data_IF_775182262317
#
_entry.id   IF_775182262317
#
_cell.length_a   1.000
_cell.length_b   1.000
_cell.length_c   1.000
_cell.angle_alpha   90.00
_cell.angle_beta   90.00
_cell.angle_gamma   90.00
#
_symmetry.space_group_name_H-M   'P 1'
#
loop_
_entity.id
_entity.type
_entity.pdbx_description
1 polymer ?
#
# COMPACT_ATOMS: atom_id res chain seq x y z
N UNK A 1 -49.07 35.00 -12.18
CA UNK A 1 -50.08 33.82 -12.72
C UNK A 1 -48.29 32.30 -12.91
N UNK A 2 -48.44 31.63 -12.33
CA UNK A 2 -47.48 30.54 -12.37
C UNK A 2 -48.41 29.63 -13.60
N UNK A 3 -47.97 29.10 -14.41
CA UNK A 3 -48.77 27.65 -15.18
C UNK A 3 -48.39 26.63 -14.70
N UNK A 4 -49.45 25.65 -14.58
CA UNK A 4 -49.80 24.69 -13.90
C UNK A 4 -48.87 23.69 -14.69
N UNK A 5 -47.88 22.77 -14.41
CA UNK A 5 -46.97 21.87 -14.95
C UNK A 5 -47.88 20.57 -15.57
N UNK A 6 -47.84 19.83 -16.35
CA UNK A 6 -48.57 19.29 -17.18
C UNK A 6 -47.98 17.82 -16.51
N UNK A 7 -48.73 16.50 -16.84
CA UNK A 7 -48.40 15.29 -16.01
C UNK A 7 -47.44 14.80 -17.35
N UNK A 8 -47.34 15.13 -18.15
CA UNK A 8 -46.25 14.64 -19.18
C UNK A 8 -44.88 15.37 -18.94
N UNK A 9 -44.45 16.39 -18.45
CA UNK A 9 -43.60 17.21 -17.93
C UNK A 9 -43.30 16.54 -17.00
N UNK A 10 -43.91 16.74 -16.13
CA UNK A 10 -43.08 15.27 -14.65
C UNK A 10 -42.83 14.25 -14.87
N UNK A 11 -43.41 13.41 -15.75
CA UNK A 11 -43.24 12.11 -16.24
C UNK A 11 -41.50 12.07 -16.99
N UNK A 12 -41.40 13.05 -17.80
CA UNK A 12 -40.19 12.97 -18.52
C UNK A 12 -39.22 13.60 -17.83
N UNK A 13 -39.79 14.45 -16.85
CA UNK A 13 -38.50 14.61 -15.90
C UNK A 13 -38.13 13.77 -14.92
N UNK A 14 -38.90 13.04 -14.27
CA UNK A 14 -38.45 11.72 -13.60
C UNK A 14 -37.99 10.54 -14.36
N UNK A 15 -38.44 10.35 -15.45
CA UNK A 15 -37.99 9.65 -16.64
C UNK A 15 -36.49 9.43 -16.62
N UNK A 16 -35.80 10.41 -16.60
CA UNK A 16 -34.27 11.44 -17.22
C UNK A 16 -33.44 11.18 -15.97
N UNK A 17 -34.30 11.77 -14.34
CA UNK A 17 -33.51 12.26 -13.28
C UNK A 17 -33.39 9.97 -13.04
N UNK A 18 -34.42 9.60 -13.31
CA UNK A 18 -34.36 7.92 -13.23
C UNK A 18 -33.03 7.13 -14.32
N UNK A 19 -32.81 7.75 -15.15
CA UNK A 19 -32.09 7.50 -15.87
C UNK A 19 -30.30 7.90 -15.65
N UNK A 20 -30.25 8.86 -15.39
CA UNK A 20 -28.97 9.74 -14.76
C UNK A 20 -28.73 9.56 -14.40
N UNK A 21 -29.28 8.64 -12.57
CA UNK A 21 -29.57 8.39 -11.30
C UNK A 21 -28.82 6.46 -11.39
N UNK A 22 -29.01 6.07 -12.68
CA UNK A 22 -28.77 4.63 -13.14
C UNK A 22 -27.48 4.69 -13.30
N UNK A 23 -27.03 5.38 -14.57
CA UNK A 23 -25.47 5.24 -15.00
C UNK A 23 -24.45 6.07 -13.88
N UNK A 24 -25.23 6.70 -13.22
CA UNK A 24 -24.49 7.69 -12.05
C UNK A 24 -23.53 6.21 -11.41
N UNK A 25 -24.85 5.57 -10.63
CA UNK A 25 -24.38 4.57 -9.58
C UNK A 25 -23.21 2.72 -10.08
N UNK A 26 -23.25 3.03 -11.65
CA UNK A 26 -22.52 1.83 -11.84
C UNK A 26 -20.60 2.41 -12.55
N UNK A 27 -20.95 3.21 -12.47
CA UNK A 27 -19.66 4.07 -12.87
C UNK A 27 -18.55 4.07 -11.84
N UNK A 28 -19.07 4.33 -10.37
CA UNK A 28 -18.37 4.57 -9.17
C UNK A 28 -17.09 3.57 -8.92
N UNK A 29 -17.78 2.38 -9.05
CA UNK A 29 -17.13 1.06 -8.66
C UNK A 29 -15.42 0.94 -9.40
N UNK A 30 -15.71 1.70 -10.53
CA UNK A 30 -14.52 1.17 -11.51
C UNK A 30 -13.80 2.71 -11.42
N UNK A 31 -14.18 3.55 -11.38
CA UNK A 31 -13.17 4.97 -11.05
C UNK A 31 -12.71 4.90 -9.45
N UNK A 32 -13.23 4.22 -8.29
CA UNK A 32 -12.72 4.07 -7.27
C UNK A 32 -11.96 2.80 -7.63
N UNK A 33 -11.35 2.03 -8.41
CA UNK A 33 -10.52 1.10 -8.31
C UNK A 33 -9.69 1.54 -9.25
N UNK A 34 -9.75 2.58 -10.25
CA UNK A 34 -8.94 2.81 -11.11
C UNK A 34 -7.53 4.01 -9.96
N UNK A 35 -8.89 4.32 -9.51
CA UNK A 35 -8.25 5.63 -8.54
C UNK A 35 -7.38 4.69 -7.39
N UNK A 36 -7.53 3.92 -7.53
CA UNK A 36 -6.36 3.10 -6.37
C UNK A 36 -5.47 2.51 -6.67
N UNK A 37 -5.69 1.70 -8.13
CA UNK A 37 -4.40 1.37 -8.94
C UNK A 37 -3.45 2.42 -9.09
N UNK A 38 -3.92 3.50 -9.46
CA UNK A 38 -3.07 5.16 -9.69
C UNK A 38 -2.32 5.44 -8.40
N UNK A 39 -2.68 5.39 -7.36
CA UNK A 39 -2.58 5.75 -6.16
C UNK A 39 -1.31 4.81 -5.72
N UNK A 40 -1.71 3.17 -5.70
CA UNK A 40 -0.43 2.53 -5.16
C UNK A 40 1.04 2.35 -6.07
N UNK A 41 0.64 3.00 -7.63
CA UNK A 41 1.76 2.99 -8.31
C UNK A 41 2.98 4.53 -8.09
N UNK A 42 1.79 5.16 -7.52
CA UNK A 42 2.31 6.58 -7.24
C UNK A 42 3.11 6.29 -5.89
N UNK A 43 2.67 5.36 -5.24
CA UNK A 43 3.22 5.36 -3.91
C UNK A 43 4.50 3.75 -3.58
N UNK A 44 4.18 3.00 -4.47
CA UNK A 44 5.11 2.43 -4.97
C UNK A 44 6.90 3.50 -6.05
N UNK A 45 6.52 3.99 -6.55
CA UNK A 45 7.26 5.32 -7.16
C UNK A 45 8.14 5.84 -6.20
N UNK A 46 7.01 6.17 -5.42
CA UNK A 46 8.29 7.34 -4.32
C UNK A 46 8.53 6.32 -2.87
N UNK A 47 8.23 4.84 -3.07
CA UNK A 47 9.11 4.31 -2.03
C UNK A 47 10.21 3.73 -2.63
N UNK A 48 10.36 3.27 -3.98
CA UNK A 48 11.36 3.28 -5.10
C UNK A 48 12.69 4.29 -4.99
N UNK A 49 12.07 5.45 -5.37
CA UNK A 49 13.53 6.87 -4.87
C UNK A 49 13.27 7.11 -3.81
N UNK A 50 12.77 6.87 -2.45
CA UNK A 50 13.96 6.57 -1.08
C UNK A 50 14.44 5.84 -1.16
N UNK A 51 14.13 4.43 -1.66
CA UNK A 51 15.40 3.13 -1.47
C UNK A 51 16.56 3.52 -2.60
N UNK A 52 15.93 3.69 -3.38
CA UNK A 52 17.32 4.15 -4.67
C UNK A 52 18.25 5.54 -3.66
N UNK A 53 17.47 6.48 -3.72
CA UNK A 53 18.60 7.50 -2.61
C UNK A 53 18.92 6.87 -1.28
N UNK A 54 18.20 5.91 -0.76
CA UNK A 54 19.38 4.98 0.73
C UNK A 54 20.42 4.46 -0.21
N UNK A 55 20.15 3.55 -1.09
CA UNK A 55 21.02 2.69 -1.55
C UNK A 55 21.95 3.67 -1.94
N UNK A 56 22.54 4.78 -2.56
CA UNK A 56 23.31 5.71 -3.04
C UNK A 56 24.16 6.49 -1.87
N UNK A 57 23.68 6.38 -0.36
CA UNK A 57 24.27 6.50 0.84
C UNK A 57 24.86 5.94 1.35
N UNK A 58 24.41 4.68 1.25
CA UNK A 58 25.02 3.34 2.00
C UNK A 58 25.13 2.26 1.75
N UNK A 59 25.09 1.87 0.19
CA UNK A 59 25.53 0.58 -0.85
C UNK A 59 24.92 -0.54 -0.86
N UNK A 60 23.16 -0.15 0.32
CA UNK A 60 22.55 -1.39 0.26
C UNK A 60 21.17 -0.58 0.25
N UNK A 61 20.22 -1.48 -0.34
CA UNK A 61 18.71 -1.53 0.37
C UNK A 61 18.23 -1.80 1.56
N UNK A 62 17.20 -1.09 1.78
CA UNK A 62 16.76 -1.29 2.99
C UNK A 62 16.00 -2.47 3.87
N UNK A 63 16.75 -3.04 5.04
CA UNK A 63 16.35 -4.66 5.53
C UNK A 63 15.28 -3.97 5.67
N UNK A 64 13.66 -5.05 5.34
CA UNK A 64 12.97 -4.79 6.13
C UNK A 64 12.91 -6.05 7.14
N UNK A 65 13.41 -7.10 7.25
CA UNK A 65 13.40 -8.10 8.72
C UNK A 65 13.70 -7.19 9.67
N UNK A 66 12.79 -7.86 10.58
CA UNK A 66 12.65 -7.65 12.37
C UNK A 66 14.50 -8.55 12.60
N UNK A 67 15.22 -7.04 13.46
CA UNK A 67 16.66 -7.61 13.32
C UNK A 67 16.98 -8.95 14.58
N UNK A 68 15.59 -9.46 15.28
CA UNK A 68 15.26 -10.55 15.95
C UNK A 68 15.06 -12.02 15.21
N UNK A 69 14.90 -11.62 13.74
CA UNK A 69 14.69 -12.92 13.38
C UNK A 69 13.28 -13.75 13.58
N UNK A 70 12.30 -13.29 14.06
CA UNK A 70 11.28 -13.78 14.55
C UNK A 70 9.95 -13.21 14.03
N UNK A 71 9.60 -12.31 13.64
CA UNK A 71 8.19 -11.91 12.81
C UNK A 71 9.33 -11.38 11.18
N UNK A 72 9.24 -12.29 10.24
CA UNK A 72 9.20 -12.64 9.16
C UNK A 72 7.81 -12.15 8.18
N UNK A 73 7.19 -11.33 8.42
CA UNK A 73 6.21 -10.86 7.65
C UNK A 73 6.74 -10.19 6.28
N UNK A 74 6.25 -10.36 5.60
CA UNK A 74 7.12 -9.99 4.23
C UNK A 74 6.66 -8.11 3.98
N UNK A 75 5.83 -7.74 4.66
CA UNK A 75 4.97 -6.51 4.90
C UNK A 75 6.22 -5.30 4.83
N UNK A 76 6.25 -4.62 4.25
CA UNK A 76 7.32 -2.93 4.23
C UNK A 76 6.54 -2.17 5.57
N UNK A 77 7.07 -2.36 6.52
CA UNK A 77 6.78 -1.40 7.73
C UNK A 77 8.25 -0.51 8.00
N UNK A 78 7.91 0.49 9.05
CA UNK A 78 8.81 0.63 9.91
C UNK A 78 8.67 0.60 11.15
N UNK A 79 9.41 0.11 12.21
CA UNK A 79 9.30 0.12 13.08
C UNK A 79 10.46 1.23 13.64
N UNK A 80 9.55 2.31 14.50
CA UNK A 80 9.96 3.27 15.49
C UNK A 80 9.93 3.02 17.47
N UNK A 81 11.10 2.58 17.95
CA UNK A 81 11.64 2.73 18.92
C UNK A 81 10.79 3.49 19.70
N UNK A 82 10.92 3.77 21.19
CA UNK A 82 9.96 5.05 22.09
C UNK A 82 11.02 5.70 21.68
N UNK A 83 12.05 5.23 22.40
CA UNK A 83 13.72 6.03 22.37
C UNK A 83 14.51 6.03 21.41
N UNK A 84 13.59 6.42 19.76
CA UNK A 84 14.09 6.51 18.62
C UNK A 84 14.92 7.85 18.70
N UNK A 85 16.44 7.57 17.94
CA UNK A 85 17.07 8.55 16.94
C UNK A 85 16.98 8.69 15.79
N UNK A 86 17.49 10.23 15.16
CA UNK A 86 17.57 10.61 14.05
C UNK A 86 18.50 9.16 13.29
N UNK A 87 19.13 8.83 13.36
CA UNK A 87 19.92 7.36 13.33
C UNK A 87 19.60 5.89 13.00
N UNK A 88 18.11 5.81 13.53
CA UNK A 88 17.55 4.31 13.43
C UNK A 88 16.30 4.38 12.56
N UNK A 89 16.38 6.17 11.89
CA UNK A 89 15.25 6.23 10.87
C UNK A 89 16.15 6.52 9.65
N UNK A 90 17.41 5.82 9.07
CA UNK A 90 18.36 6.34 8.08
C UNK A 90 17.41 5.92 6.86
N UNK A 91 16.39 5.46 6.47
CA UNK A 91 16.03 5.20 5.10
C UNK A 91 14.93 6.30 4.94
N UNK A 92 14.37 6.30 5.87
CA UNK A 92 12.59 7.16 6.54
C UNK A 92 13.23 8.66 5.80
N UNK A 93 14.74 8.97 6.23
CA UNK A 93 14.87 10.24 6.16
C UNK A 93 15.14 10.67 4.37
N UNK A 94 15.19 9.67 3.49
CA UNK A 94 15.61 9.43 1.86
C UNK A 94 13.68 10.14 1.52
N UNK A 95 12.77 9.81 2.25
CA UNK A 95 12.08 10.55 1.61
C UNK A 95 11.75 11.87 1.54
N UNK A 96 11.19 12.94 0.77
CA UNK A 96 10.73 13.82 0.88
C UNK A 96 9.63 14.60 1.83
N UNK A 97 9.40 15.48 2.43
CA UNK A 97 8.26 15.93 2.95
C UNK A 97 7.98 14.71 4.55
N UNK A 98 8.75 14.58 4.89
CA UNK A 98 8.28 13.30 6.41
C UNK A 98 8.28 14.50 7.48
N UNK A 99 7.36 13.85 8.42
CA UNK A 99 6.71 14.39 9.54
C UNK A 99 6.94 13.08 10.40
N UNK A 100 8.11 12.86 11.33
CA UNK A 100 8.63 12.24 12.05
C UNK A 100 7.53 12.63 13.70
N UNK A 101 7.24 11.23 14.48
CA UNK A 101 6.41 11.74 15.36
C UNK A 101 7.56 12.16 16.58
N UNK A 102 6.74 12.71 17.27
CA UNK A 102 7.47 13.44 18.05
C UNK A 102 7.84 12.30 19.47
N UNK A 103 9.61 12.48 20.00
CA UNK A 103 9.79 11.78 20.92
C UNK A 103 9.48 12.15 22.21
N UNK A 104 8.52 12.77 22.76
CA UNK A 104 8.04 12.79 23.75
C UNK A 104 7.88 11.53 24.75
N UNK A 105 7.84 11.07 25.72
CA UNK A 105 7.89 10.02 26.91
C UNK A 105 6.84 10.63 27.81
N UNK A 106 6.01 11.88 27.65
CA UNK A 106 4.47 11.85 28.26
C UNK A 106 3.17 12.25 27.64
N UNK A 107 3.51 12.24 26.24
CA UNK A 107 1.83 12.21 25.24
C UNK A 107 1.65 11.38 24.14
N UNK A 108 0.81 10.36 24.41
CA UNK A 108 0.72 9.63 23.07
C UNK A 108 0.20 9.85 22.26
N UNK A 109 -0.56 11.27 21.87
CA UNK A 109 -1.11 12.12 21.30
C UNK A 109 -0.78 12.69 20.00
N UNK A 110 0.78 12.82 20.08
CA UNK A 110 1.36 13.51 19.23
C UNK A 110 1.61 12.78 17.77
N UNK A 111 1.69 13.46 17.17
CA UNK A 111 0.92 13.21 15.56
C UNK A 111 2.06 11.98 14.99
N UNK A 112 1.85 11.24 14.83
CA UNK A 112 2.12 9.86 14.03
C UNK A 112 3.11 10.13 13.04
N UNK A 113 3.48 8.97 12.65
CA UNK A 113 4.56 8.96 11.36
C UNK A 113 3.82 9.80 9.75
N UNK A 114 3.98 10.52 9.32
CA UNK A 114 3.65 10.78 7.90
C UNK A 114 4.21 10.99 6.90
N UNK A 115 4.04 10.51 5.53
CA UNK A 115 5.19 10.56 4.57
C UNK A 115 4.30 11.19 3.33
N UNK A 116 4.76 12.46 2.93
CA UNK A 116 3.52 12.89 1.62
C UNK A 116 3.47 12.08 0.62
N UNK A 117 1.98 11.90 0.30
CA UNK A 117 1.64 11.17 -0.90
C UNK A 117 1.83 9.71 -0.56
N UNK A 118 1.77 9.38 0.84
CA UNK A 118 2.12 7.78 1.27
C UNK A 118 0.94 7.66 2.46
N UNK A 119 0.31 6.68 2.25
CA UNK A 119 -1.10 5.62 3.13
C UNK A 119 0.05 5.03 4.27
N UNK A 120 0.12 5.41 5.15
CA UNK A 120 0.30 4.69 6.60
C UNK A 120 -0.76 3.97 7.44
N UNK A 121 -0.44 2.78 8.08
CA UNK A 121 -1.40 2.51 9.28
C UNK A 121 -0.67 2.19 10.59
N UNK A 122 -0.55 2.62 11.62
CA UNK A 122 -0.06 2.57 12.65
C UNK A 122 -0.59 1.70 13.92
N UNK A 123 0.47 0.26 14.16
CA UNK A 123 -0.41 -0.68 15.09
C UNK A 123 0.74 -0.63 16.06
N UNK A 124 0.02 -0.98 17.13
CA UNK A 124 1.12 -0.55 18.68
C UNK A 124 2.24 -1.85 18.54
N UNK A 125 2.80 -1.52 18.31
CA UNK A 125 4.32 -2.46 17.61
C UNK A 125 3.89 -3.53 19.78
N UNK A 126 5.31 -4.77 19.70
CA UNK A 126 5.80 -4.72 20.80
C UNK A 126 5.96 -3.88 21.78
N UNK A 127 5.40 -3.92 23.40
CA UNK A 127 5.45 -3.28 24.58
C UNK A 127 6.31 -1.28 24.18
N UNK A 128 7.31 -0.97 23.34
CA UNK A 128 7.92 0.46 23.36
C UNK A 128 8.01 0.96 22.18
N UNK A 129 7.52 0.16 20.83
CA UNK A 129 8.01 0.42 19.53
C UNK A 129 7.08 0.45 18.85
N UNK A 130 6.57 1.67 18.01
CA UNK A 130 5.62 1.94 16.95
C UNK A 130 5.68 1.33 15.68
N UNK A 131 4.79 0.46 14.62
CA UNK A 131 4.92 -0.07 13.43
C UNK A 131 4.25 0.92 12.77
N UNK A 132 4.66 1.22 12.02
CA UNK A 132 4.18 1.70 10.57
C UNK A 132 4.04 0.78 9.18
N UNK A 133 2.80 0.54 9.18
CA UNK A 133 2.83 -0.49 7.57
C UNK A 133 2.87 0.63 6.36
N UNK A 134 2.77 0.35 5.38
CA UNK A 134 2.95 1.27 3.97
C UNK A 134 1.47 0.70 3.75
N UNK A 135 0.25 1.17 3.10
CA UNK A 135 -0.41 1.02 2.67
C UNK A 135 -0.69 0.89 0.86
N UNK A 136 -1.21 0.89 0.35
CA UNK A 136 -1.57 0.67 -0.92
C UNK A 136 -3.26 1.47 -1.04
N UNK A 137 -3.53 1.92 -2.50
CA UNK A 137 -4.38 3.41 -2.63
C UNK A 137 -5.95 2.01 -1.89
N UNK A 138 -6.28 0.71 -2.10
CA UNK A 138 -7.16 -0.18 -1.41
C UNK A 138 -7.44 -0.24 -0.43
N UNK A 139 -5.94 0.31 0.63
CA UNK A 139 -5.41 0.50 2.01
C UNK A 139 -5.02 -0.71 2.57
N UNK A 140 -4.23 -1.81 2.45
CA UNK A 140 -4.07 -2.58 2.52
C UNK A 140 -2.43 -2.38 2.47
N UNK A 141 -1.96 -3.69 3.64
CA UNK A 141 -0.50 -3.45 3.65
C UNK A 141 0.35 -4.06 2.19
N UNK A 142 1.18 -3.25 1.94
CA UNK A 142 2.43 -3.50 0.72
C UNK A 142 3.45 -4.41 1.38
N UNK A 143 3.76 -5.22 0.36
CA UNK A 143 5.02 -6.66 0.56
C UNK A 143 6.30 -5.90 -0.14
N UNK A 144 7.20 -6.18 0.56
CA UNK A 144 8.41 -5.73 0.35
C UNK A 144 9.19 -7.16 0.36
N UNK A 145 9.70 -7.48 -0.59
CA UNK A 145 10.75 -9.19 -0.18
C UNK A 145 12.22 -8.57 -0.80
N UNK A 146 13.44 -8.44 0.13
CA UNK A 146 14.91 -7.79 0.27
C UNK A 146 15.63 -9.08 0.58
N UNK A 147 16.41 -9.92 -0.03
CA UNK A 147 16.76 -9.76 -1.72
C UNK A 147 15.35 -10.12 -2.55
N UNK A 148 14.93 -9.35 -3.48
CA UNK A 148 14.15 -9.67 -4.29
C UNK A 148 14.25 -11.36 -5.09
N UNK A 149 12.98 -11.51 -5.45
CA UNK A 149 12.48 -12.74 -6.05
C UNK A 149 12.62 -13.19 -7.66
N UNK A 150 11.42 -11.77 -7.80
CA UNK A 150 11.05 -11.45 -9.00
C UNK A 150 11.86 -10.83 -9.84
N UNK A 151 12.75 -10.00 -9.43
CA UNK A 151 13.26 -8.74 -9.76
C UNK A 151 14.76 -9.26 -10.40
N UNK A 152 15.35 -9.43 -8.89
CA UNK A 152 16.79 -9.65 -8.95
C UNK A 152 17.19 -9.82 -7.54
N UNK A 153 17.91 -10.87 -7.44
CA UNK A 153 18.80 -10.81 -5.73
C UNK A 153 19.48 -9.87 -5.08
N UNK A 154 19.65 -8.85 -6.21
CA UNK A 154 20.92 -7.97 -5.59
C UNK A 154 19.30 -6.66 -5.30
N UNK A 155 18.98 -6.55 -5.78
CA UNK A 155 17.39 -5.83 -5.87
C UNK A 155 16.17 -6.34 -4.39
N UNK A 156 15.18 -5.39 -4.82
CA UNK A 156 13.82 -5.56 -3.50
C UNK A 156 12.62 -5.49 -4.81
N UNK A 157 11.28 -6.52 -4.65
CA UNK A 157 10.33 -6.32 -5.10
C UNK A 157 9.16 -5.30 -3.96
N UNK A 158 8.78 -4.73 -4.78
CA UNK A 158 7.31 -4.37 -4.05
C UNK A 158 5.95 -4.99 -4.53
N UNK A 159 5.16 -5.41 -3.80
CA UNK A 159 3.68 -5.40 -4.28
C UNK A 159 2.74 -5.48 -3.85
N UNK A 160 1.63 -5.37 -4.39
CA UNK A 160 0.08 -4.73 -4.03
C UNK A 160 -0.48 -6.27 -4.38
N UNK A 161 -1.21 -6.34 -3.57
CA UNK A 161 -2.47 -7.65 -4.16
C UNK A 161 -3.87 -6.78 -4.71
N UNK A 162 -3.31 -5.52 -5.03
CA UNK A 162 -4.72 -5.42 -6.15
C UNK A 162 -6.40 -4.99 -5.49
N UNK A 163 -6.93 -4.78 -5.70
CA UNK A 163 -8.66 -5.06 -5.96
C UNK A 163 -8.97 -6.12 -5.26
N UNK A 164 -9.20 -7.40 -5.56
CA UNK A 164 -9.77 -8.69 -5.27
C UNK A 164 -8.66 -9.47 -3.75
N UNK A 165 -7.60 -8.85 -3.59
CA UNK A 165 -7.09 -9.47 -2.24
C UNK A 165 -6.68 -10.53 -2.52
N UNK A 166 -6.12 -11.11 -4.27
CA UNK A 166 -5.66 -12.20 -4.26
C UNK A 166 -4.62 -12.02 -5.02
N UNK A 167 -3.07 -12.55 -5.08
CA UNK A 167 -2.37 -12.40 -5.73
C UNK A 167 -2.05 -13.91 -6.56
N UNK A 168 -1.53 -13.88 -7.66
CA UNK A 168 -1.30 -15.40 -8.43
C UNK A 168 -1.87 -15.23 -9.34
N UNK A 169 -1.66 -16.22 -10.62
CA UNK A 169 -2.42 -16.79 -11.92
C UNK A 169 -3.93 -17.38 -11.91
N UNK A 170 -4.88 -17.12 -11.03
CA UNK A 170 -6.19 -17.63 -10.73
C UNK A 170 -6.10 -18.64 -10.57
N UNK A 171 -5.44 -20.06 -10.70
CA UNK A 171 -5.05 -21.65 -10.36
C UNK A 171 -4.43 -21.69 -9.30
N UNK A 172 -3.81 -20.78 -8.29
CA UNK A 172 -2.76 -20.63 -7.18
C UNK A 172 -2.82 -19.24 -6.65
N UNK A 173 -4.19 -19.01 -6.75
CA UNK A 173 -4.29 -17.76 -6.02
C UNK A 173 -4.59 -17.36 -4.19
N UNK A 174 -3.25 -16.60 -3.53
CA UNK A 174 -3.06 -16.45 -2.38
C UNK A 174 -3.60 -15.55 -2.23
N UNK A 175 -4.37 -15.38 -0.77
CA UNK A 175 -4.97 -14.20 -0.09
C UNK A 175 -3.70 -13.58 0.60
N UNK A 176 -4.02 -11.94 1.04
CA UNK A 176 -3.17 -11.66 1.94
C UNK A 176 -2.89 -12.19 3.09
N UNK A 177 -4.14 -12.75 3.43
CA UNK A 177 -4.33 -13.38 4.75
C UNK A 177 -3.36 -14.58 5.19
N UNK A 178 -2.93 -15.44 4.04
CA UNK A 178 -2.59 -16.70 3.51
C UNK A 178 -1.06 -16.40 3.80
N UNK A 179 -0.36 -15.28 3.40
CA UNK A 179 0.98 -14.57 3.55
C UNK A 179 1.64 -13.66 4.66
N UNK A 180 -0.35 -13.95 5.49
CA UNK A 180 0.41 -13.24 7.16
C UNK A 180 0.50 -14.24 7.85
N UNK A 181 -0.03 -15.92 7.32
CA UNK A 181 0.44 -17.03 7.99
C UNK A 181 1.64 -17.86 7.42
N UNK A 182 1.85 -18.06 6.61
CA UNK A 182 2.83 -18.69 5.97
C UNK A 182 4.37 -17.98 5.80
N UNK A 183 4.82 -16.44 6.09
CA UNK A 183 5.35 -16.24 6.42
C UNK A 183 6.08 -16.02 4.40
N UNK A 184 7.27 -15.91 4.63
CA UNK A 184 7.86 -15.36 3.42
C UNK A 184 8.00 -17.03 2.38
N UNK A 185 7.86 -18.07 2.83
CA UNK A 185 7.85 -19.22 2.28
C UNK A 185 6.90 -19.75 1.40
N UNK A 186 5.99 -18.79 1.18
CA UNK A 186 4.89 -18.48 -0.01
C UNK A 186 5.65 -17.78 -1.28
N UNK A 187 6.27 -16.78 -1.06
CA UNK A 187 7.26 -16.27 -2.18
C UNK A 187 8.43 -16.80 -2.92
N UNK A 188 8.72 -17.92 -2.28
CA UNK A 188 9.86 -19.12 -2.65
C UNK A 188 9.18 -20.27 -3.45
N UNK A 189 8.03 -20.54 -2.99
CA UNK A 189 7.56 -21.08 -4.06
C UNK A 189 7.37 -20.91 -5.33
N UNK A 190 7.79 -22.00 -6.79
CA UNK A 190 8.18 -20.86 -7.92
C UNK A 190 6.61 -20.94 -8.72
N UNK A 191 5.68 -21.56 -7.38
CA UNK A 191 4.11 -21.36 -8.39
C UNK A 191 3.49 -19.89 -7.98
N UNK A 192 4.30 -19.26 -7.48
CA UNK A 192 3.54 -17.80 -7.00
C UNK A 192 4.29 -16.86 -7.61
N UNK A 193 3.60 -16.22 -8.50
CA UNK A 193 3.77 -15.10 -9.32
C UNK A 193 2.61 -13.96 -8.92
N UNK A 194 2.53 -12.85 -8.56
CA UNK A 194 1.82 -11.54 -9.44
C UNK A 194 1.02 -11.68 -10.29
N UNK A 195 0.00 -11.75 -10.77
CA UNK A 195 -0.85 -11.45 -11.85
C UNK A 195 -0.27 -10.35 -12.82
N UNK A 196 0.28 -10.44 -14.13
CA UNK A 196 0.50 -9.21 -14.76
C UNK A 196 -1.22 -8.85 -15.37
N UNK A 197 -1.65 -9.70 -15.35
CA UNK A 197 -3.49 -9.61 -15.88
C UNK A 197 -4.07 -9.20 -15.12
N UNK A 198 -4.41 -9.22 -13.99
CA UNK A 198 -4.79 -8.72 -12.30
C UNK A 198 -5.15 -7.21 -12.27
N UNK A 199 -5.56 -7.43 -11.36
CA UNK A 199 -4.87 -6.12 -10.06
C UNK A 199 -4.06 -5.45 -9.51
N UNK A 200 -2.90 -6.81 -9.46
CA UNK A 200 -1.52 -6.68 -9.19
C UNK A 200 -1.08 -5.93 -9.56
N UNK A 201 -0.35 -4.63 -8.46
CA UNK A 201 0.89 -3.45 -8.68
C UNK A 201 1.58 -4.17 -8.16
N UNK A 202 3.23 -4.10 -9.12
CA UNK A 202 4.23 -4.43 -8.63
C UNK A 202 5.38 -3.15 -9.22
N UNK A 203 6.89 -3.33 -8.42
CA UNK A 203 7.43 -2.82 -9.12
C UNK A 203 8.63 -3.06 -10.27
N UNK A 204 8.36 -4.36 -10.97
CA UNK A 204 9.05 -5.06 -12.00
C UNK A 204 8.24 -5.43 -12.91
N UNK A 205 8.28 -5.92 -14.54
CA UNK A 205 7.61 -6.49 -15.44
C UNK A 205 8.37 -7.50 -15.19
N UNK A 206 7.76 -8.33 -15.97
CA UNK A 206 7.92 -9.74 -16.20
C UNK A 206 8.47 -10.09 -17.93
N UNK A 207 10.15 -10.06 -18.05
CA UNK A 207 10.59 -9.97 -19.33
C UNK A 207 10.29 -12.02 -19.51
#
# INVERSE_FOLDING_TARGET
MRKPYTLVEILVAVSIIGILTATGLGITGYVRNKVAETQTKTTIKLIEMAFQKYNEKTGSYPVTEDKNGSDLTPFLAIEIPKDWTVNDLKWITAFNDVTLPQSTSTNPTASGLKIRGIRLEETNGSANHRKYYFLDGWGRKLICLNPGIFNSSTSYDLISFGGDKLAGDGSTKKSIRDCENEQQDIFKSQTFYPDEIGDDVTNFTRN
#
